data_IF_104938738491
#
_entry.id   IF_104938738491
#
_cell.length_a   1.000
_cell.length_b   1.000
_cell.length_c   1.000
_cell.angle_alpha   90.00
_cell.angle_beta   90.00
_cell.angle_gamma   90.00
#
_symmetry.space_group_name_H-M   'P 1'
#
loop_
_entity.id
_entity.type
_entity.pdbx_description
1 polymer ?
#
# COMPACT_ATOMS: atom_id res chain seq x y z
N UNK A 1 11.66 13.56 -0.26
CA UNK A 1 11.39 12.55 -1.16
C UNK A 1 12.73 12.17 -2.01
N UNK A 2 13.22 10.72 -1.55
CA UNK A 2 14.25 9.96 -2.25
C UNK A 2 13.69 8.23 -1.72
N UNK A 3 12.57 7.52 -2.40
CA UNK A 3 12.33 6.35 -2.63
C UNK A 3 13.72 5.48 -2.88
N UNK A 4 14.69 4.93 -2.09
CA UNK A 4 16.05 4.46 -2.85
C UNK A 4 15.18 3.25 -3.29
N UNK A 5 15.27 2.81 -4.59
CA UNK A 5 15.08 1.32 -4.93
C UNK A 5 16.51 0.56 -5.08
N UNK A 6 16.73 -0.46 -4.70
CA UNK A 6 17.82 -1.05 -4.36
C UNK A 6 18.31 -1.08 -5.56
N UNK A 7 20.09 -0.60 -5.81
CA UNK A 7 21.15 -0.72 -6.09
C UNK A 7 22.37 -0.87 -5.13
N UNK A 8 23.49 -1.86 -5.29
CA UNK A 8 23.99 -2.19 -4.67
C UNK A 8 25.13 -1.37 -4.44
N UNK A 9 25.19 0.19 -3.83
CA UNK A 9 25.86 0.65 -3.44
C UNK A 9 25.88 1.65 -1.97
N UNK A 10 26.59 0.47 -1.53
CA UNK A 10 26.55 1.45 0.45
C UNK A 10 26.89 2.61 0.05
N UNK A 11 25.47 3.21 0.42
CA UNK A 11 26.01 4.84 1.20
C UNK A 11 25.74 3.88 2.71
N UNK A 12 26.97 4.33 3.38
CA UNK A 12 27.19 4.00 4.72
C UNK A 12 25.84 5.21 5.59
N UNK A 13 25.14 4.68 5.68
CA UNK A 13 23.90 5.51 6.43
C UNK A 13 24.28 5.08 7.90
N UNK A 14 24.50 5.90 9.01
CA UNK A 14 24.88 5.74 10.64
C UNK A 14 23.86 5.80 11.10
N UNK A 15 23.26 4.20 11.40
CA UNK A 15 22.29 4.03 12.26
C UNK A 15 23.35 4.37 13.59
N UNK A 16 22.48 5.89 14.32
CA UNK A 16 23.31 6.53 15.46
C UNK A 16 22.71 5.30 16.45
N UNK A 17 23.60 4.03 16.83
CA UNK A 17 23.06 3.77 17.91
C UNK A 17 23.42 4.77 19.19
N UNK A 18 22.57 4.91 20.08
CA UNK A 18 23.52 5.35 21.63
C UNK A 18 23.36 3.48 21.64
N UNK A 19 24.78 3.60 22.05
CA UNK A 19 25.50 2.51 22.28
C UNK A 19 25.01 2.76 23.92
N UNK A 20 24.24 2.02 24.77
CA UNK A 20 24.23 1.90 25.96
C UNK A 20 24.39 0.61 26.26
N UNK A 21 25.11 -0.19 26.68
CA UNK A 21 25.20 -1.42 27.08
C UNK A 21 24.21 -1.79 27.91
N UNK A 22 23.36 -2.81 27.34
CA UNK A 22 23.71 -4.29 28.31
C UNK A 22 23.56 -5.11 27.16
N UNK A 23 24.36 -6.54 26.72
CA UNK A 23 23.81 -7.86 26.57
C UNK A 23 22.74 -8.31 27.75
N UNK A 24 21.25 -8.71 27.58
CA UNK A 24 20.35 -9.20 28.09
C UNK A 24 18.83 -8.97 27.08
N UNK A 25 18.76 -10.11 26.63
CA UNK A 25 17.76 -10.72 25.80
C UNK A 25 17.41 -9.95 24.86
N UNK A 26 18.03 -9.75 23.25
CA UNK A 26 17.23 -10.47 22.03
C UNK A 26 16.46 -11.52 21.96
N UNK A 27 15.19 -11.80 21.88
CA UNK A 27 14.57 -13.04 21.73
C UNK A 27 14.87 -13.09 19.92
N UNK A 28 15.74 -13.93 19.87
CA UNK A 28 16.59 -14.60 18.59
C UNK A 28 15.76 -15.56 17.59
N UNK A 29 14.77 -15.69 18.71
CA UNK A 29 13.63 -16.76 17.70
C UNK A 29 12.83 -16.45 17.15
N UNK A 30 12.41 -16.50 15.89
CA UNK A 30 11.43 -16.05 15.14
C UNK A 30 9.82 -16.23 15.17
N UNK A 31 10.23 -17.21 15.88
CA UNK A 31 9.17 -17.78 16.28
C UNK A 31 7.99 -17.46 17.77
N UNK A 32 8.72 -16.42 18.65
CA UNK A 32 8.14 -15.44 19.34
C UNK A 32 7.51 -14.18 19.52
N UNK A 33 8.19 -13.88 18.17
CA UNK A 33 7.40 -12.50 17.39
C UNK A 33 5.76 -12.59 18.03
N UNK A 34 5.08 -11.30 17.58
CA UNK A 34 3.89 -11.27 18.01
C UNK A 34 3.23 -11.31 16.67
N UNK A 35 2.26 -12.16 16.18
CA UNK A 35 1.87 -12.19 14.70
C UNK A 35 1.18 -10.89 13.99
N UNK A 36 1.68 -10.27 13.20
CA UNK A 36 0.69 -8.80 12.44
C UNK A 36 0.09 -9.50 11.16
N UNK A 37 -2.09 -9.57 11.89
CA UNK A 37 -2.54 -9.72 10.25
C UNK A 37 -2.87 -9.30 9.69
N UNK A 38 -3.09 -9.95 8.25
CA UNK A 38 -2.98 -8.57 7.24
C UNK A 38 -4.35 -8.25 7.36
N UNK A 39 -4.56 -6.91 7.51
CA UNK A 39 -5.57 -6.17 7.08
C UNK A 39 -6.07 -5.25 8.81
N UNK A 40 -5.23 -6.08 9.83
CA UNK A 40 -5.60 -5.49 10.82
C UNK A 40 -4.44 -4.76 11.20
N UNK A 41 -4.63 -3.80 11.98
CA UNK A 41 -3.87 -2.80 12.90
C UNK A 41 -3.13 -2.97 14.26
N UNK A 42 -2.64 -2.60 14.90
CA UNK A 42 -2.22 -2.99 16.08
C UNK A 42 -1.47 -1.26 16.63
N UNK A 43 -1.73 -1.56 17.63
CA UNK A 43 -1.30 -0.36 18.34
C UNK A 43 0.02 -0.65 18.76
N UNK A 44 1.12 0.29 18.45
CA UNK A 44 2.26 0.20 19.06
C UNK A 44 2.79 1.25 19.97
N UNK A 45 3.55 1.14 21.00
CA UNK A 45 4.23 2.23 21.65
C UNK A 45 5.95 1.89 22.15
N UNK A 46 6.40 2.82 22.64
CA UNK A 46 7.95 2.34 22.78
C UNK A 46 8.49 3.74 22.91
N UNK A 47 9.50 3.28 24.05
CA UNK A 47 10.51 4.57 24.37
C UNK A 47 11.65 4.39 23.66
N UNK A 48 12.33 5.41 23.70
CA UNK A 48 13.73 6.06 23.05
C UNK A 48 14.58 4.70 22.62
N UNK A 49 14.79 4.09 21.73
CA UNK A 49 15.71 3.19 21.72
C UNK A 49 15.56 1.41 22.00
N UNK A 50 14.23 1.57 22.40
CA UNK A 50 12.89 0.11 22.15
C UNK A 50 12.91 -0.31 20.64
N UNK A 51 13.16 -1.54 21.26
CA UNK A 51 12.43 -2.27 19.81
C UNK A 51 11.34 -3.45 19.73
N UNK A 52 10.93 -3.51 18.80
CA UNK A 52 9.36 -4.42 18.68
C UNK A 52 9.32 -4.89 17.34
N UNK A 53 9.51 -6.08 17.43
CA UNK A 53 9.50 -6.85 15.94
C UNK A 53 8.19 -8.01 16.27
N UNK A 54 7.80 -7.89 14.95
CA UNK A 54 6.68 -8.55 14.51
C UNK A 54 6.85 -9.25 13.34
N UNK A 55 5.93 -10.08 13.58
CA UNK A 55 6.01 -11.67 12.23
C UNK A 55 4.30 -11.45 11.62
N UNK A 56 4.66 -11.68 10.08
CA UNK A 56 3.42 -11.82 9.00
C UNK A 56 4.07 -12.89 8.22
N UNK A 57 2.43 -13.49 7.50
CA UNK A 57 3.03 -14.51 6.79
C UNK A 57 2.37 -14.04 5.54
N UNK A 58 3.14 -13.86 4.79
CA UNK A 58 2.91 -13.61 3.27
C UNK A 58 2.07 -15.00 2.55
N UNK A 59 0.82 -14.84 1.73
CA UNK A 59 0.21 -15.79 0.99
C UNK A 59 1.18 -16.13 -0.29
N UNK A 60 1.44 -17.16 -1.00
CA UNK A 60 1.53 -17.16 -2.68
C UNK A 60 0.54 -16.48 -3.07
N UNK A 61 1.10 -16.00 -4.65
CA UNK A 61 0.12 -14.85 -5.07
C UNK A 61 0.02 -13.50 -4.59
N UNK A 62 0.24 -13.70 -3.55
CA UNK A 62 0.38 -12.18 -2.34
C UNK A 62 0.78 -10.76 -3.81
N UNK A 63 -0.12 -10.26 -3.34
CA UNK A 63 0.44 -8.78 -4.73
C UNK A 63 1.21 -7.90 -4.79
N UNK A 64 0.92 -6.42 -3.79
CA UNK A 64 1.91 -5.28 -3.69
C UNK A 64 1.96 -5.60 -1.58
N UNK A 65 3.14 -6.03 -1.59
CA UNK A 65 2.83 -6.03 0.26
C UNK A 65 2.74 -4.49 0.57
N UNK A 66 2.10 -4.13 1.26
CA UNK A 66 2.41 -2.83 2.03
C UNK A 66 2.16 -2.78 3.78
N UNK A 67 3.40 -2.07 4.30
CA UNK A 67 3.31 -2.28 5.74
C UNK A 67 3.46 -0.93 5.91
N UNK A 68 2.54 0.01 6.63
CA UNK A 68 2.28 0.81 7.08
C UNK A 68 2.27 1.12 8.85
N UNK A 69 3.08 2.48 9.14
CA UNK A 69 2.84 2.69 10.38
C UNK A 69 2.98 4.22 10.45
N UNK A 70 1.37 4.13 11.39
CA UNK A 70 0.49 5.99 10.94
C UNK A 70 0.15 5.93 12.31
N UNK A 71 -0.14 7.52 12.62
CA UNK A 71 -1.19 8.40 13.92
C UNK A 71 -0.69 8.79 15.31
N UNK A 72 0.60 7.86 15.29
CA UNK A 72 1.56 8.61 16.60
C UNK A 72 2.36 9.69 16.87
N UNK A 73 2.70 9.90 17.86
CA UNK A 73 3.14 10.78 18.25
C UNK A 73 4.79 10.70 18.50
N UNK A 74 5.59 11.72 18.54
CA UNK A 74 7.19 10.72 19.06
C UNK A 74 7.48 10.82 17.24
N UNK A 75 8.84 9.72 17.29
CA UNK A 75 9.70 9.23 16.70
C UNK A 75 10.28 8.11 16.55
N UNK A 76 9.57 7.10 15.71
CA UNK A 76 9.35 6.11 15.34
C UNK A 76 9.68 5.20 13.72
N UNK A 77 11.03 4.23 13.73
CA UNK A 77 11.61 3.73 12.38
C UNK A 77 10.65 2.39 12.35
N UNK A 78 10.70 2.33 10.63
CA UNK A 78 9.95 1.17 10.62
C UNK A 78 11.27 0.47 9.60
N UNK A 79 11.57 -1.04 9.80
CA UNK A 79 11.96 -1.90 8.74
C UNK A 79 11.49 -3.25 8.33
N UNK A 80 11.91 -3.83 7.41
CA UNK A 80 11.08 -4.25 6.80
C UNK A 80 11.50 -5.95 6.46
N UNK A 81 11.60 -6.85 6.25
CA UNK A 81 12.81 -8.14 5.54
C UNK A 81 11.95 -9.64 6.07
N UNK A 82 12.50 -10.22 4.74
CA UNK A 82 11.76 -11.53 4.13
C UNK A 82 12.47 -12.37 5.23
N UNK A 83 11.88 -13.39 5.75
CA UNK A 83 12.92 -14.55 6.14
C UNK A 83 13.72 -14.65 7.66
N UNK A 84 13.91 -13.22 7.78
CA UNK A 84 14.48 -12.84 9.14
C UNK A 84 14.21 -11.47 9.60
N UNK A 85 14.60 -11.02 10.91
CA UNK A 85 14.00 -10.36 11.54
C UNK A 85 15.41 -9.07 10.87
N UNK A 86 14.71 -7.83 10.73
CA UNK A 86 15.58 -6.61 9.98
C UNK A 86 16.47 -6.33 11.16
N UNK A 87 17.88 -5.96 10.48
CA UNK A 87 19.37 -5.80 11.58
C UNK A 87 19.44 -4.61 11.07
N UNK A 88 20.87 -3.56 11.52
CA UNK A 88 20.72 -2.03 11.19
C UNK A 88 21.52 -2.03 9.99
N UNK A 89 21.81 -2.83 8.94
CA UNK A 89 22.23 -2.73 7.72
C UNK A 89 22.17 -3.91 6.82
N UNK A 90 21.40 -4.68 7.30
CA UNK A 90 20.23 -5.90 6.55
C UNK A 90 18.58 -5.40 6.71
N UNK A 91 18.15 -5.01 5.55
CA UNK A 91 16.76 -4.80 4.92
C UNK A 91 16.53 -4.89 3.79
N UNK A 92 15.16 -5.15 3.80
CA UNK A 92 14.83 -5.16 2.41
C UNK A 92 14.22 -3.97 2.31
N UNK A 93 13.68 -3.13 3.40
CA UNK A 93 13.02 -2.08 3.21
C UNK A 93 12.80 -1.25 4.16
N UNK A 94 13.33 0.51 4.69
CA UNK A 94 13.30 1.07 5.78
C UNK A 94 13.20 2.04 5.95
N UNK A 95 12.05 2.67 6.59
CA UNK A 95 11.68 3.97 6.79
C UNK A 95 12.05 4.79 7.70
N UNK A 96 12.24 5.83 7.75
CA UNK A 96 13.12 6.81 9.34
C UNK A 96 12.77 8.39 9.00
N UNK A 97 11.81 8.69 8.77
CA UNK A 97 11.25 9.95 8.97
C UNK A 97 10.91 10.29 10.09
N UNK A 98 11.03 12.18 10.17
CA UNK A 98 10.54 12.48 10.96
C UNK A 98 9.92 13.17 11.78
N UNK A 99 8.53 12.53 10.64
CA UNK A 99 6.85 12.58 10.59
C UNK A 99 6.08 11.45 11.39
N UNK A 100 5.15 11.30 11.47
CA UNK A 100 4.37 10.07 12.28
C UNK A 100 3.96 9.29 10.96
N UNK A 101 4.65 9.40 10.09
CA UNK A 101 3.84 7.95 9.03
C UNK A 101 5.73 7.48 8.46
N UNK A 102 5.35 6.05 8.95
CA UNK A 102 6.64 5.16 8.57
C UNK A 102 6.13 4.14 7.17
N UNK A 103 6.50 3.91 6.10
CA UNK A 103 5.92 2.94 4.93
C UNK A 103 6.87 2.32 4.04
N UNK A 104 6.74 1.08 4.08
CA UNK A 104 7.31 0.03 3.12
C UNK A 104 6.07 -0.55 2.08
N UNK A 105 6.54 -0.65 0.93
CA UNK A 105 6.44 -1.22 -0.15
C UNK A 105 6.78 -2.10 -0.89
N UNK A 106 6.16 -3.37 -1.32
CA UNK A 106 7.07 -4.61 -1.86
C UNK A 106 6.30 -4.44 -3.14
N UNK A 107 6.40 -4.55 -4.27
CA UNK A 107 5.68 -4.92 -5.46
C UNK A 107 5.55 -5.80 -5.45
N UNK A 108 6.27 -7.37 -5.58
CA UNK A 108 6.10 -8.52 -5.63
C UNK A 108 6.70 -9.49 -4.52
N UNK A 109 5.78 -9.36 -3.49
CA UNK A 109 6.82 -9.60 -2.25
C UNK A 109 6.41 -11.13 -2.49
N UNK A 110 7.99 -12.24 -1.66
CA UNK A 110 8.16 -13.49 -1.74
C UNK A 110 6.65 -13.82 -0.45
N UNK A 111 6.45 -15.18 -1.12
CA UNK A 111 5.94 -15.78 -0.30
C UNK A 111 6.47 -16.35 1.05
N UNK A 112 5.69 -16.11 2.15
CA UNK A 112 6.34 -16.87 3.10
C UNK A 112 6.58 -15.77 4.46
N UNK A 113 7.79 -15.97 5.23
CA UNK A 113 7.33 -15.10 6.34
C UNK A 113 8.23 -13.93 6.18
N UNK A 114 7.76 -12.95 6.81
CA UNK A 114 8.07 -11.55 6.65
C UNK A 114 8.34 -11.23 8.53
N UNK A 115 8.98 -10.35 8.51
CA UNK A 115 9.61 -9.75 9.69
C UNK A 115 9.73 -8.11 9.71
N UNK A 116 8.88 -7.21 10.79
CA UNK A 116 8.38 -5.72 10.56
C UNK A 116 8.80 -5.55 12.15
N UNK A 117 10.36 -4.55 12.13
CA UNK A 117 10.65 -3.93 13.39
C UNK A 117 10.42 -2.58 13.32
N UNK A 118 9.76 -1.83 14.34
CA UNK A 118 9.30 -0.68 14.82
C UNK A 118 10.46 -0.78 15.88
N UNK A 119 11.61 0.54 15.63
CA UNK A 119 12.28 1.00 16.94
C UNK A 119 11.92 2.78 16.87
N UNK A 120 11.74 2.78 18.54
CA UNK A 120 11.79 4.42 19.11
C UNK A 120 12.90 5.14 18.83
N UNK A 121 13.08 6.11 17.56
CA UNK A 121 13.90 7.05 17.71
C UNK A 121 14.08 8.10 18.86
N UNK A 122 12.87 8.72 18.90
CA UNK A 122 12.25 9.18 20.66
C UNK A 122 11.48 8.14 21.01
N UNK A 123 10.85 8.78 21.67
CA UNK A 123 9.66 7.54 22.64
C UNK A 123 8.23 8.29 22.22
N UNK A 124 7.83 6.86 21.62
CA UNK A 124 6.23 7.12 20.31
C UNK A 124 5.49 6.78 21.32
N UNK A 125 4.51 7.14 20.51
CA UNK A 125 3.14 6.38 21.64
C UNK A 125 1.78 6.48 20.66
N UNK A 126 0.83 5.59 20.73
CA UNK A 126 -0.27 5.42 19.31
C UNK A 126 -0.02 5.02 18.39
N UNK A 127 1.14 4.03 17.91
CA UNK A 127 1.42 3.85 16.75
C UNK A 127 0.52 2.96 16.26
N UNK A 128 -0.48 3.29 15.10
CA UNK A 128 -1.07 1.84 14.63
C UNK A 128 -0.24 1.43 13.04
N UNK A 129 0.61 0.44 13.73
CA UNK A 129 0.99 -0.81 12.60
C UNK A 129 0.36 -1.51 12.26
N UNK A 130 0.28 -1.80 10.38
CA UNK A 130 -0.61 -2.70 9.83
C UNK A 130 0.16 -2.90 8.29
N UNK A 131 0.02 -4.49 8.23
CA UNK A 131 0.23 -5.08 7.37
C UNK A 131 -1.16 -5.07 6.05
N UNK A 132 -0.59 -4.97 5.00
CA UNK A 132 -1.84 -4.92 3.70
C UNK A 132 -1.37 -5.91 2.79
N UNK A 133 -2.26 -7.22 2.01
CA UNK A 133 -1.81 -7.42 0.85
C UNK A 133 -2.64 -6.48 0.09
N UNK A 134 -2.52 -5.75 -1.03
CA UNK A 134 -2.91 -5.42 -2.00
C UNK A 134 -3.26 -5.79 -3.53
N UNK A 135 -3.91 -6.33 -3.73
CA UNK A 135 -4.48 -7.45 -4.86
C UNK A 135 -2.41 -6.67 -5.82
N UNK A 136 -2.05 -8.12 -6.65
CA UNK A 136 -1.44 -7.98 -7.30
C UNK A 136 -2.52 -8.53 -8.58
N UNK A 137 -3.47 -9.39 -7.65
CA UNK A 137 -4.33 -10.27 -8.93
C UNK A 137 -5.39 -9.23 -9.86
N UNK A 138 -5.36 -9.56 -10.60
CA UNK A 138 -6.71 -9.35 -11.69
C UNK A 138 -6.61 -7.73 -12.21
N UNK A 139 -5.42 -7.33 -12.05
CA UNK A 139 -5.46 -5.58 -12.74
C UNK A 139 -5.34 -5.59 -14.65
N UNK A 140 -6.96 -6.29 -14.88
CA UNK A 140 -6.91 -5.76 -16.58
C UNK A 140 -6.29 -4.49 -16.95
N UNK A 141 -5.05 -4.55 -17.50
CA UNK A 141 -4.98 -3.75 -18.41
C UNK A 141 -5.95 -2.47 -18.95
N UNK A 142 -6.67 -1.55 -18.58
CA UNK A 142 -7.72 -1.18 -19.66
C UNK A 142 -6.72 -0.20 -20.69
N UNK A 143 -7.06 -0.41 -21.88
CA UNK A 143 -6.92 0.53 -23.08
C UNK A 143 -7.71 1.77 -22.89
N UNK A 144 -7.50 2.64 -23.04
CA UNK A 144 -7.95 4.55 -22.94
C UNK A 144 -8.70 4.19 -24.42
N UNK A 145 -10.15 4.49 -24.14
CA UNK A 145 -11.44 4.60 -24.66
C UNK A 145 -12.35 3.27 -25.09
N UNK A 146 -11.15 1.79 -24.66
CA UNK A 146 -11.76 0.18 -24.56
C UNK A 146 -12.64 0.22 -23.66
N UNK A 147 -13.88 -0.30 -23.69
CA UNK A 147 -14.65 -0.66 -22.63
C UNK A 147 -14.66 -2.19 -22.56
N UNK A 148 -14.51 -2.52 -20.86
CA UNK A 148 -14.30 -3.74 -20.65
C UNK A 148 -15.68 -4.29 -19.55
N UNK A 149 -16.24 -5.01 -20.04
CA UNK A 149 -17.79 -5.81 -20.57
C UNK A 149 -17.85 -6.84 -19.40
N UNK A 150 -19.05 -6.90 -18.87
CA UNK A 150 -18.96 -8.43 -18.18
C UNK A 150 -18.71 -8.74 -16.92
N UNK A 151 -18.61 -7.50 -16.59
CA UNK A 151 -18.16 -7.40 -15.19
C UNK A 151 -19.33 -7.38 -13.84
N UNK A 152 -19.26 -8.54 -13.00
CA UNK A 152 -20.10 -9.08 -11.87
C UNK A 152 -19.30 -9.56 -10.57
N UNK A 153 -19.87 -9.10 -9.63
CA UNK A 153 -19.41 -9.16 -7.85
C UNK A 153 -20.66 -9.60 -6.84
N UNK A 154 -20.57 -10.25 -6.11
CA UNK A 154 -21.36 -10.60 -5.00
C UNK A 154 -20.95 -9.20 -3.25
N UNK A 155 -21.64 -8.87 -3.18
CA UNK A 155 -21.34 -8.03 -1.75
C UNK A 155 -19.88 -8.53 -1.15
N UNK A 156 -18.96 -7.29 -1.27
CA UNK A 156 -17.63 -7.35 -0.76
C UNK A 156 -16.44 -7.67 -1.06
N UNK A 157 -17.03 -8.61 -2.88
CA UNK A 157 -16.07 -8.75 -3.92
C UNK A 157 -15.88 -7.59 -4.24
N UNK A 158 -14.49 -7.36 -5.15
CA UNK A 158 -13.72 -6.04 -5.86
C UNK A 158 -13.05 -6.84 -6.81
N UNK A 159 -12.88 -5.94 -8.10
CA UNK A 159 -11.95 -5.96 -9.46
C UNK A 159 -11.16 -4.50 -9.20
N UNK A 160 -10.23 -4.85 -9.76
CA UNK A 160 -8.79 -3.97 -9.69
C UNK A 160 -8.46 -3.82 -11.02
N UNK A 161 -8.42 -3.00 -11.70
CA UNK A 161 -8.11 -2.12 -13.15
C UNK A 161 -6.83 -1.38 -13.24
N UNK A 162 -6.11 -1.26 -14.17
CA UNK A 162 -5.08 0.06 -14.42
C UNK A 162 -5.27 0.52 -15.48
N UNK A 163 -4.50 1.87 -16.10
CA UNK A 163 -4.33 2.35 -17.19
C UNK A 163 -3.14 3.44 -17.41
N UNK A 164 -2.29 3.16 -18.04
CA UNK A 164 -1.11 3.92 -17.98
C UNK A 164 -1.92 5.56 -18.75
N UNK A 165 -1.29 6.59 -18.03
CA UNK A 165 -1.38 8.05 -18.02
C UNK A 165 -0.24 8.46 -18.75
N UNK A 166 -0.25 9.14 -19.75
CA UNK A 166 1.10 9.94 -20.27
C UNK A 166 1.61 11.20 -20.22
N UNK A 167 2.44 11.65 -19.99
CA UNK A 167 2.87 13.01 -19.51
C UNK A 167 2.08 14.05 -20.40
N UNK A 168 1.56 15.28 -19.87
CA UNK A 168 0.56 16.16 -20.64
C UNK A 168 -0.83 15.66 -20.98
N UNK A 169 -1.12 14.60 -20.07
CA UNK A 169 -3.04 14.25 -20.05
C UNK A 169 -3.70 15.81 -19.50
N UNK A 170 -4.53 15.98 -20.12
CA UNK A 170 -5.11 16.91 -19.44
C UNK A 170 -6.32 16.12 -18.40
N UNK A 171 -7.06 15.39 -19.22
CA UNK A 171 -7.93 14.41 -18.34
C UNK A 171 -7.98 12.96 -18.34
N UNK A 172 -8.15 12.41 -17.32
CA UNK A 172 -8.61 11.05 -16.65
C UNK A 172 -10.30 10.33 -16.59
N UNK A 173 -10.75 10.12 -17.65
CA UNK A 173 -12.57 9.78 -17.21
C UNK A 173 -12.24 8.14 -17.08
N UNK A 174 -12.67 7.84 -16.19
CA UNK A 174 -13.22 6.46 -15.43
C UNK A 174 -14.81 6.53 -15.44
N UNK A 175 -15.70 5.45 -16.33
CA UNK A 175 -16.66 5.70 -15.95
C UNK A 175 -17.33 4.04 -15.46
N UNK A 176 -18.10 3.44 -15.04
CA UNK A 176 -18.83 2.26 -14.72
C UNK A 176 -20.60 2.60 -14.55
N UNK A 177 -20.58 1.54 -15.86
CA UNK A 177 -22.09 1.29 -15.75
C UNK A 177 -22.54 -0.65 -15.28
N UNK A 178 -23.39 -0.72 -14.56
CA UNK A 178 -24.02 -1.52 -14.36
C UNK A 178 -25.42 -1.86 -13.73
N UNK A 179 -25.91 -3.15 -13.67
CA UNK A 179 -27.30 -3.94 -12.63
C UNK A 179 -26.50 -3.53 -11.28
N UNK A 180 -27.30 -2.94 -10.18
CA UNK A 180 -26.90 -3.68 -9.11
C UNK A 180 -26.29 -2.20 -8.36
N UNK A 181 -25.40 -2.54 -7.26
CA UNK A 181 -24.56 -1.38 -6.72
C UNK A 181 -23.09 -1.66 -6.50
N UNK A 182 -22.15 -1.17 -7.56
CA UNK A 182 -21.21 -1.41 -7.19
C UNK A 182 -20.56 0.02 -7.42
N UNK A 183 -19.68 0.16 -6.52
CA UNK A 183 -18.64 1.64 -6.43
C UNK A 183 -17.31 1.70 -7.10
N UNK A 184 -17.09 2.82 -7.35
CA UNK A 184 -15.89 3.00 -8.01
C UNK A 184 -14.73 3.54 -7.24
N UNK A 185 -13.50 3.45 -7.06
CA UNK A 185 -12.47 4.36 -6.54
C UNK A 185 -11.41 4.15 -7.20
N UNK A 186 -10.72 5.43 -7.99
CA UNK A 186 -8.88 6.06 -8.36
C UNK A 186 -8.33 6.36 -7.78
N UNK A 187 -7.16 5.92 -7.73
CA UNK A 187 -6.01 6.50 -7.37
C UNK A 187 -4.30 6.50 -8.05
N UNK A 188 -3.81 7.39 -7.76
CA UNK A 188 -2.38 7.04 -8.59
C UNK A 188 -1.17 6.25 -7.86
N UNK A 189 -0.71 5.58 -8.46
CA UNK A 189 -0.07 4.18 -8.38
C UNK A 189 0.47 3.10 -6.76
N UNK A 190 -0.93 4.01 -6.36
CA UNK A 190 -1.60 3.37 -5.12
C UNK A 190 -2.98 2.44 -5.12
N UNK A 191 -3.34 1.63 -4.27
CA UNK A 191 -4.16 0.86 -4.01
C UNK A 191 -5.34 1.85 -3.83
N UNK A 192 -6.73 2.44 -4.04
CA UNK A 192 -7.82 3.58 -3.40
C UNK A 192 -8.28 2.61 -2.08
N UNK A 193 -7.77 3.37 -1.00
CA UNK A 193 -8.58 2.68 0.13
C UNK A 193 -9.83 3.15 0.52
N UNK A 194 -10.91 2.54 1.37
CA UNK A 194 -12.30 3.11 1.08
C UNK A 194 -12.24 4.40 2.10
N UNK A 195 -11.00 4.88 2.09
CA UNK A 195 -10.59 6.38 2.87
C UNK A 195 -9.96 7.03 2.49
N UNK A 196 -9.09 6.56 1.69
CA UNK A 196 -8.02 7.23 0.99
C UNK A 196 -8.01 6.94 -0.70
N UNK A 197 -8.11 7.88 -1.66
CA UNK A 197 -8.09 7.50 -3.08
C UNK A 197 -8.21 9.23 -3.56
N UNK A 198 -7.97 9.39 -4.68
CA UNK A 198 -7.89 10.84 -5.80
C UNK A 198 -8.95 10.64 -6.41
N UNK A 199 -9.97 10.21 -6.78
CA UNK A 199 -11.41 10.28 -6.85
C UNK A 199 -12.18 8.81 -6.13
N UNK A 200 -13.56 9.07 -6.25
CA UNK A 200 -14.40 8.05 -6.21
C UNK A 200 -15.64 8.57 -5.87
N UNK A 201 -16.51 7.77 -6.50
CA UNK A 201 -18.00 7.27 -6.92
C UNK A 201 -18.80 6.36 -6.19
N UNK A 202 -20.00 6.60 -5.49
CA UNK A 202 -20.20 5.61 -4.77
C UNK A 202 -22.18 5.93 -4.65
N UNK A 203 -22.43 6.27 -5.90
CA UNK A 203 -24.13 6.37 -5.88
C UNK A 203 -24.87 5.10 -5.76
N UNK A 204 -26.61 5.43 -5.08
CA UNK A 204 -26.74 3.77 -5.12
C UNK A 204 -26.91 2.74 -6.19
N UNK A 205 -26.60 3.22 -7.25
CA UNK A 205 -26.67 2.60 -8.66
C UNK A 205 -25.57 2.40 -9.03
N UNK A 206 -25.71 1.67 -10.01
CA UNK A 206 -24.54 1.28 -10.97
C UNK A 206 -23.75 1.92 -11.87
N UNK A 207 -23.86 3.45 -11.86
CA UNK A 207 -23.39 4.07 -12.71
C UNK A 207 -22.59 5.35 -12.11
N UNK A 208 -21.75 4.98 -12.18
CA UNK A 208 -20.44 5.48 -11.16
C UNK A 208 -19.34 6.12 -12.16
N UNK A 209 -18.68 7.79 -12.34
CA UNK A 209 -17.89 8.44 -12.58
C UNK A 209 -17.07 8.72 -12.12
N UNK A 210 -15.78 8.71 -12.58
CA UNK A 210 -14.14 9.72 -12.02
C UNK A 210 -14.22 10.86 -12.97
N UNK A 211 -13.52 11.93 -12.50
CA UNK A 211 -12.92 12.59 -13.99
C UNK A 211 -11.56 13.23 -12.95
N UNK A 212 -10.40 13.19 -13.19
CA UNK A 212 -9.01 13.67 -13.00
C UNK A 212 -8.85 14.16 -13.66
N UNK A 213 -8.73 15.88 -13.24
CA UNK A 213 -7.53 16.65 -14.28
C UNK A 213 -6.58 16.78 -14.08
N UNK A 214 -5.78 16.83 -14.97
CA UNK A 214 -4.53 17.13 -15.16
C UNK A 214 -3.87 15.90 -14.37
N UNK A 215 -4.32 14.48 -14.84
CA UNK A 215 -3.58 13.99 -13.88
C UNK A 215 -1.75 13.72 -13.88
N UNK A 216 -1.12 12.96 -12.98
CA UNK A 216 -0.02 12.62 -12.94
C UNK A 216 0.33 11.63 -13.75
N UNK A 217 1.50 11.52 -14.87
CA UNK A 217 2.07 10.72 -15.70
C UNK A 217 2.39 9.21 -14.85
N UNK A 218 1.75 8.28 -15.17
CA UNK A 218 2.01 6.74 -14.63
C UNK A 218 0.85 5.88 -14.97
N UNK A 219 0.80 4.88 -13.94
CA UNK A 219 -0.05 4.17 -13.33
C UNK A 219 -1.01 4.74 -12.60
N UNK A 220 -2.53 4.81 -13.16
CA UNK A 220 -3.67 5.06 -12.49
C UNK A 220 -4.00 3.64 -11.96
N UNK A 221 -5.09 3.35 -10.80
CA UNK A 221 -4.97 2.01 -10.26
C UNK A 221 -6.62 2.78 -9.92
N UNK A 222 -7.70 1.68 -10.57
CA UNK A 222 -9.40 1.62 -10.41
C UNK A 222 -9.78 0.91 -9.52
N UNK A 223 -10.42 0.79 -8.96
CA UNK A 223 -11.26 -0.24 -7.68
C UNK A 223 -12.77 -0.33 -8.23
N UNK A 224 -13.13 -1.35 -8.58
CA UNK A 224 -14.58 -1.76 -8.71
C UNK A 224 -14.92 -2.31 -7.36
N UNK A 225 -15.78 -1.83 -6.72
CA UNK A 225 -15.99 -2.23 -5.02
C UNK A 225 -18.01 -2.61 -5.10
N UNK A 226 -17.94 -4.14 -5.55
CA UNK A 226 -19.42 -4.55 -4.79
C UNK A 226 -20.02 -3.95 -3.80
N UNK A 227 -20.53 -3.04 -3.46
CA UNK A 227 -20.94 -2.38 -2.29
C UNK A 227 -22.37 -3.77 -2.19
N UNK A 228 -23.35 -3.47 -3.21
CA UNK A 228 -24.17 -5.00 -3.07
C UNK A 228 -23.86 -5.69 -4.82
N UNK A 229 -24.74 -7.06 -4.56
CA UNK A 229 -24.21 -7.56 -5.84
C UNK A 229 -24.33 -6.90 -6.99
N UNK A 230 -23.74 -6.96 -8.24
CA UNK A 230 -23.93 -6.63 -9.61
C UNK A 230 -23.74 -7.27 -10.57
N UNK A 231 -23.92 -7.00 -11.65
CA UNK A 231 -23.69 -7.87 -12.73
C UNK A 231 -24.20 -6.84 -13.77
N UNK A 232 -23.27 -7.61 -15.23
CA UNK A 232 -23.54 -6.56 -16.44
C UNK A 232 -22.74 -5.78 -16.47
N UNK A 233 -21.52 -5.16 -15.77
CA UNK A 233 -21.18 -4.12 -15.75
C UNK A 233 -19.97 -3.55 -16.56
N UNK A 234 -20.30 -2.59 -17.09
CA UNK A 234 -19.37 -2.03 -18.53
C UNK A 234 -18.19 -1.11 -17.40
N UNK A 235 -16.94 -1.07 -18.07
CA UNK A 235 -16.08 -0.10 -17.56
C UNK A 235 -15.33 0.57 -18.66
N UNK A 236 -15.12 2.25 -18.65
CA UNK A 236 -14.32 2.59 -19.36
C UNK A 236 -13.63 3.62 -18.42
N UNK A 237 -11.91 3.68 -18.83
CA UNK A 237 -11.23 4.38 -18.76
C UNK A 237 -10.64 5.22 -19.99
N UNK A 238 -10.88 6.37 -20.04
CA UNK A 238 -10.40 7.37 -21.42
C UNK A 238 -9.33 8.41 -20.88
N UNK A 239 -8.67 8.76 -21.66
CA UNK A 239 -7.53 9.14 -21.62
C UNK A 239 -7.34 10.51 -22.49
N UNK A 240 -7.83 11.44 -21.95
CA UNK A 240 -7.42 12.80 -23.11
C UNK A 240 -6.22 13.52 -22.86
N UNK A 241 -5.70 13.21 -23.89
CA UNK A 241 -4.19 14.15 -23.80
C UNK A 241 -4.45 15.49 -24.16
N UNK A 242 -3.40 16.21 -23.30
CA UNK A 242 -3.88 17.92 -23.75
C UNK A 242 -3.63 18.44 -25.07
N UNK A 243 -3.63 19.62 -25.04
CA UNK A 243 -3.04 20.42 -26.50
C UNK A 243 -1.65 20.12 -26.54
N UNK A 244 -1.23 19.79 -27.90
CA UNK A 244 0.27 19.93 -28.16
C UNK A 244 0.75 21.03 -27.92
N UNK A 245 2.14 21.56 -27.64
CA UNK A 245 2.25 23.14 -27.19
C UNK A 245 2.64 23.52 -28.29
#
# INVERSE_FOLDING_TARGET
MRIRRGSRLAAAVTLVLAALGCNEGLPTRPDESPVLVLGEAVTVNGARGSEQVYRLTVPEGGGKLRVLMAGFTGDADLAVRYGAAPQPTEFDCASQSSFPVEECIFEAPEAGLWFISVLGYTAFSDAQLSASLLPQVGERALVSGVATTGLSGSSGDFEMFRITVPAGTDSLVVALDATGDPDLYVDFELFPLLNDYTCASFTETGSERCMIRSPGAGTWIIRVDAYLDFSAGTLIATVYPGAAP
#
